data_IF_676877236301
#
_entry.id   IF_676877236301
#
_cell.length_a   1.000
_cell.length_b   1.000
_cell.length_c   1.000
_cell.angle_alpha   90.00
_cell.angle_beta   90.00
_cell.angle_gamma   90.00
#
_symmetry.space_group_name_H-M   'P 1'
#
loop_
_entity.id
_entity.type
_entity.pdbx_description
1 polymer ?
#
# COMPACT_ATOMS: atom_id res chain seq x y z
N UNK A 1 -23.84 -4.02 -1.29
CA UNK A 1 -22.58 -4.17 -3.10
C UNK A 1 -22.99 -2.81 -3.74
N UNK A 2 -22.06 -1.50 -3.93
CA UNK A 2 -23.05 -0.60 -4.78
C UNK A 2 -22.78 -1.44 -6.15
N UNK A 3 -24.64 -0.96 -6.73
CA UNK A 3 -25.25 -0.82 -8.43
C UNK A 3 -25.45 0.13 -8.72
N UNK A 4 -24.50 0.62 -9.81
CA UNK A 4 -24.26 2.26 -10.43
C UNK A 4 -24.98 1.50 -11.92
N UNK A 5 -26.37 1.99 -12.49
CA UNK A 5 -26.42 2.34 -13.77
C UNK A 5 -26.76 3.07 -14.35
N UNK A 6 -26.31 3.74 -15.31
CA UNK A 6 -25.85 4.83 -16.31
C UNK A 6 -26.62 4.92 -17.45
N UNK A 7 -28.08 5.67 -17.43
CA UNK A 7 -29.24 6.06 -18.39
C UNK A 7 -28.75 6.99 -19.69
N UNK A 8 -28.95 7.18 -20.14
CA UNK A 8 -28.11 8.59 -21.08
C UNK A 8 -29.77 8.91 -22.33
N UNK A 9 -29.98 10.06 -21.99
CA UNK A 9 -31.25 10.74 -22.61
C UNK A 9 -30.26 12.13 -23.29
N UNK A 10 -30.43 12.25 -24.96
CA UNK A 10 -29.72 13.16 -25.37
C UNK A 10 -28.22 13.68 -24.78
N UNK A 11 -28.09 15.10 -24.15
CA UNK A 11 -26.83 15.45 -23.49
C UNK A 11 -27.04 14.96 -21.85
N UNK A 12 -27.92 14.38 -21.22
CA UNK A 12 -28.22 13.99 -20.18
C UNK A 12 -27.43 12.51 -19.58
N UNK A 13 -26.42 12.26 -18.95
CA UNK A 13 -26.03 11.07 -18.32
C UNK A 13 -26.70 11.07 -17.15
N UNK A 14 -27.81 10.20 -16.52
CA UNK A 14 -28.73 9.86 -15.56
C UNK A 14 -27.67 8.57 -14.58
N UNK A 15 -27.27 8.67 -13.26
CA UNK A 15 -26.26 7.89 -12.82
C UNK A 15 -27.15 7.58 -11.56
N UNK A 16 -27.67 6.45 -11.61
CA UNK A 16 -29.25 5.73 -10.81
C UNK A 16 -27.96 4.59 -9.65
N UNK A 17 -28.37 5.24 -8.73
CA UNK A 17 -27.09 4.72 -7.13
C UNK A 17 -28.43 3.78 -6.50
N UNK A 18 -27.93 2.53 -6.78
CA UNK A 18 -28.64 1.49 -5.69
C UNK A 18 -27.48 1.31 -4.94
N UNK A 19 -28.15 1.06 -2.73
CA UNK A 19 -27.51 0.40 -2.33
C UNK A 19 -26.81 1.79 -1.23
N UNK A 20 -25.36 0.83 -0.93
CA UNK A 20 -24.73 1.65 0.11
C UNK A 20 -23.74 2.67 -0.49
N UNK A 21 -23.39 4.06 0.08
CA UNK A 21 -22.96 5.16 -0.86
C UNK A 21 -21.96 5.27 0.60
N UNK A 22 -20.88 3.94 0.83
CA UNK A 22 -20.27 4.01 2.29
C UNK A 22 -18.89 4.26 1.51
N UNK A 23 -17.68 4.09 2.30
CA UNK A 23 -16.03 4.40 2.00
C UNK A 23 -15.77 3.10 1.17
N UNK A 24 -16.14 1.77 1.47
CA UNK A 24 -15.96 0.85 0.59
C UNK A 24 -16.56 0.69 -0.85
N UNK A 25 -17.37 1.63 -1.26
CA UNK A 25 -18.12 1.78 -2.35
C UNK A 25 -17.66 2.74 -3.03
N UNK A 26 -16.64 3.87 -2.13
CA UNK A 26 -16.62 5.17 -2.81
C UNK A 26 -15.59 5.06 -4.39
N UNK A 27 -14.77 4.21 -4.14
CA UNK A 27 -13.47 4.27 -4.76
C UNK A 27 -14.38 3.59 -6.09
N UNK A 28 -15.38 2.57 -6.71
CA UNK A 28 -15.73 2.63 -7.49
C UNK A 28 -16.85 3.32 -7.94
N UNK A 29 -17.97 4.50 -7.42
CA UNK A 29 -18.62 5.12 -7.66
C UNK A 29 -17.56 6.49 -7.84
N UNK A 30 -16.59 6.88 -7.77
CA UNK A 30 -15.70 7.93 -7.81
C UNK A 30 -15.39 7.69 -9.52
N UNK A 31 -14.83 6.57 -10.02
CA UNK A 31 -14.88 5.87 -11.11
C UNK A 31 -15.38 5.85 -11.99
N UNK A 32 -16.99 6.09 -11.59
CA UNK A 32 -18.34 5.77 -13.05
C UNK A 32 -18.39 7.57 -13.00
N UNK A 33 -18.34 8.44 -12.03
CA UNK A 33 -18.72 9.60 -12.06
C UNK A 33 -17.39 10.50 -12.51
N UNK A 34 -16.60 10.10 -12.93
CA UNK A 34 -15.41 10.34 -13.59
C UNK A 34 -15.29 10.13 -14.28
N UNK A 35 -15.83 8.55 -15.11
CA UNK A 35 -16.05 8.29 -16.32
C UNK A 35 -17.28 8.97 -17.06
N UNK A 36 -17.60 9.55 -16.91
CA UNK A 36 -19.57 10.39 -17.28
C UNK A 36 -19.06 11.64 -17.51
N UNK A 37 -17.89 12.36 -16.49
CA UNK A 37 -17.50 13.52 -16.53
C UNK A 37 -16.80 13.32 -17.95
N UNK A 38 -15.86 13.03 -17.97
CA UNK A 38 -14.69 12.59 -18.87
C UNK A 38 -15.10 12.83 -19.97
N UNK A 39 -16.33 12.08 -20.65
CA UNK A 39 -17.22 11.73 -22.21
C UNK A 39 -17.85 12.96 -22.60
N UNK A 40 -17.52 13.39 -23.87
CA UNK A 40 -17.76 14.88 -24.77
C UNK A 40 -19.36 14.68 -24.91
N UNK A 41 -20.11 13.70 -24.83
CA UNK A 41 -21.54 13.92 -25.54
C UNK A 41 -22.50 13.96 -24.36
N UNK A 42 -22.34 14.17 -23.03
CA UNK A 42 -22.75 14.75 -21.80
C UNK A 42 -22.38 15.87 -21.32
N UNK A 43 -23.40 17.07 -21.38
CA UNK A 43 -22.80 18.25 -20.81
C UNK A 43 -23.90 18.45 -18.98
N UNK A 44 -24.85 17.75 -19.32
CA UNK A 44 -25.37 17.53 -17.77
C UNK A 44 -25.29 15.98 -17.14
N UNK A 45 -25.33 16.16 -15.85
CA UNK A 45 -25.03 14.83 -15.20
C UNK A 45 -25.92 15.10 -13.59
N UNK A 46 -26.82 13.71 -13.60
CA UNK A 46 -27.96 13.60 -12.57
C UNK A 46 -27.34 12.31 -12.17
N UNK A 47 -27.08 12.91 -10.44
CA UNK A 47 -27.30 11.57 -9.54
C UNK A 47 -28.46 11.33 -9.25
N UNK A 48 -29.05 10.39 -9.29
CA UNK A 48 -30.18 9.60 -8.66
C UNK A 48 -29.85 9.00 -7.70
N UNK A 49 -30.76 9.46 -6.42
CA UNK A 49 -30.27 8.95 -5.00
C UNK A 49 -31.94 7.71 -4.45
N UNK A 50 -32.38 8.09 -4.86
CA UNK A 50 -33.83 7.11 -4.88
C UNK A 50 -33.62 6.29 -4.87
N UNK A 51 -32.52 5.27 -4.58
CA UNK A 51 -32.59 3.09 -3.93
C UNK A 51 -31.27 3.76 -3.27
N UNK A 52 -30.76 4.68 -3.01
CA UNK A 52 -29.74 4.43 -1.72
C UNK A 52 -30.08 5.05 -0.68
N UNK A 53 -30.05 3.85 0.28
CA UNK A 53 -30.39 3.48 1.62
C UNK A 53 -29.09 4.09 3.16
N UNK A 54 -28.10 4.15 2.29
CA UNK A 54 -27.11 4.84 3.43
C UNK A 54 -26.16 5.49 2.89
N UNK A 55 -25.97 7.04 2.99
CA UNK A 55 -24.46 8.03 2.55
C UNK A 55 -23.89 8.28 3.85
N UNK A 56 -22.75 8.01 3.72
CA UNK A 56 -21.48 8.39 5.13
C UNK A 56 -21.02 9.75 4.25
N UNK A 57 -20.17 10.31 4.79
CA UNK A 57 -19.15 11.17 4.71
C UNK A 57 -17.79 10.79 3.98
N UNK A 58 -17.86 9.78 3.55
CA UNK A 58 -17.11 9.72 2.41
C UNK A 58 -17.23 9.75 0.64
N UNK A 59 -19.22 9.38 1.45
CA UNK A 59 -19.74 9.21 0.08
C UNK A 59 -20.59 10.55 -0.68
N UNK A 60 -20.51 11.23 0.81
CA UNK A 60 -21.03 12.92 0.33
C UNK A 60 -20.06 13.50 -0.07
N UNK A 61 -18.42 13.25 0.38
CA UNK A 61 -17.22 14.22 -0.16
C UNK A 61 -17.13 14.07 -2.00
N UNK A 62 -17.22 12.42 -2.32
CA UNK A 62 -17.09 12.08 -3.29
C UNK A 62 -18.11 12.77 -4.64
N UNK A 63 -19.52 12.35 -3.80
CA UNK A 63 -20.33 13.63 -4.90
C UNK A 63 -19.63 15.20 -4.81
N UNK A 64 -19.19 15.32 -4.22
CA UNK A 64 -19.32 17.13 -3.94
C UNK A 64 -17.90 16.71 -4.54
N UNK A 65 -16.91 15.98 -4.51
CA UNK A 65 -15.80 16.23 -5.67
C UNK A 65 -16.44 16.11 -6.88
N UNK A 66 -16.97 14.87 -6.98
CA UNK A 66 -17.67 14.96 -8.58
C UNK A 66 -18.64 16.45 -9.24
N UNK A 67 -18.92 16.63 -8.37
CA UNK A 67 -19.85 18.27 -8.78
C UNK A 67 -18.72 19.28 -9.39
N UNK A 68 -17.26 19.28 -8.47
CA UNK A 68 -16.40 20.44 -8.69
C UNK A 68 -15.24 19.40 -10.04
N UNK A 69 -15.38 18.66 -10.49
CA UNK A 69 -14.75 18.02 -11.58
C UNK A 69 -15.53 18.51 -12.69
N UNK A 70 -16.95 17.89 -12.70
CA UNK A 70 -17.64 18.60 -13.53
C UNK A 70 -18.17 20.31 -13.72
N UNK A 71 -17.91 20.66 -12.67
CA UNK A 71 -17.86 22.43 -13.33
C UNK A 71 -16.76 22.74 -13.64
N UNK A 72 -15.48 22.22 -13.52
CA UNK A 72 -14.25 22.18 -14.44
C UNK A 72 -13.82 21.84 -15.27
N UNK A 73 -14.96 20.79 -16.16
CA UNK A 73 -14.90 20.23 -17.28
C UNK A 73 -16.34 21.14 -18.32
N UNK A 74 -17.13 22.24 -17.15
CA UNK A 74 -17.44 22.89 -17.77
C UNK A 74 -18.96 22.09 -18.15
N UNK A 75 -19.23 21.46 -17.20
CA UNK A 75 -20.38 20.57 -17.28
C UNK A 75 -21.37 20.89 -15.45
N UNK A 76 -22.53 20.95 -15.45
CA UNK A 76 -23.67 20.88 -14.69
C UNK A 76 -23.61 19.04 -14.21
N UNK A 77 -23.13 19.15 -12.32
CA UNK A 77 -23.56 17.71 -11.95
C UNK A 77 -24.97 18.01 -10.99
N UNK A 78 -26.35 17.55 -11.04
CA UNK A 78 -27.10 17.84 -9.97
C UNK A 78 -27.07 16.41 -9.12
N UNK A 79 -27.99 16.60 -7.82
CA UNK A 79 -28.40 15.53 -7.09
C UNK A 79 -29.25 15.58 -7.09
N UNK A 80 -30.71 14.38 -7.56
CA UNK A 80 -31.74 14.26 -7.37
C UNK A 80 -32.08 13.09 -6.46
N UNK A 81 -33.35 13.08 -6.06
CA UNK A 81 -33.84 12.11 -5.24
C UNK A 81 -33.38 11.91 -4.05
N UNK A 82 -32.61 13.05 -3.52
CA UNK A 82 -32.09 12.78 -2.40
C UNK A 82 -32.87 12.71 -1.08
N UNK A 83 -32.60 11.35 0.19
CA UNK A 83 -33.54 11.60 1.25
C UNK A 83 -32.55 12.72 2.13
N UNK A 84 -33.84 13.29 3.10
CA UNK A 84 -33.49 14.64 3.61
C UNK A 84 -32.13 14.26 4.61
N UNK A 85 -32.07 13.20 5.71
CA UNK A 85 -31.25 12.59 6.14
C UNK A 85 -29.48 13.01 5.27
N UNK A 86 -29.82 12.38 4.05
CA UNK A 86 -28.52 12.49 3.07
C UNK A 86 -28.44 13.82 2.31
N UNK A 87 -29.40 14.99 2.53
CA UNK A 87 -29.00 16.21 2.57
C UNK A 87 -27.75 17.30 3.07
N UNK A 88 -28.37 16.68 4.48
CA UNK A 88 -27.42 17.38 5.58
C UNK A 88 -26.25 17.01 5.78
N UNK A 89 -26.02 15.73 5.24
CA UNK A 89 -24.17 15.15 4.57
C UNK A 89 -23.41 15.95 3.67
N UNK A 90 -24.64 15.98 3.09
CA UNK A 90 -24.09 16.89 1.08
C UNK A 90 -23.90 18.51 1.69
N UNK A 91 -24.49 19.01 2.41
CA UNK A 91 -24.45 20.41 3.17
C UNK A 91 -23.57 20.59 3.89
N UNK A 92 -23.20 19.44 4.72
CA UNK A 92 -21.77 19.83 6.10
C UNK A 92 -20.46 19.26 5.39
N UNK A 93 -20.68 19.10 3.90
CA UNK A 93 -19.19 18.26 3.27
C UNK A 93 -18.59 19.28 2.86
N UNK A 94 -16.84 19.66 3.57
CA UNK A 94 -15.96 20.96 3.40
C UNK A 94 -16.25 21.47 2.11
N UNK A 95 -15.94 22.85 2.01
CA UNK A 95 -16.03 22.90 0.55
C UNK A 95 -14.15 22.36 -0.11
N UNK A 96 -14.03 22.15 -1.58
CA UNK A 96 -13.36 21.67 -1.72
C UNK A 96 -11.78 22.13 -1.66
N UNK A 97 -11.20 22.05 -1.16
CA UNK A 97 -9.95 22.47 -1.02
C UNK A 97 -9.09 22.17 -3.08
N UNK A 98 -8.83 23.30 -3.49
CA UNK A 98 -7.80 23.25 -4.84
C UNK A 98 -6.76 22.43 -4.15
N UNK A 99 -6.44 21.37 -4.40
CA UNK A 99 -5.71 20.72 -4.65
C UNK A 99 -5.07 21.00 -6.02
N UNK A 100 -3.81 21.79 -6.16
CA UNK A 100 -3.03 21.89 -7.36
C UNK A 100 -3.02 20.74 -8.28
N UNK A 101 -3.32 20.08 -9.58
CA UNK A 101 -2.91 19.86 -10.22
C UNK A 101 -1.42 18.64 -10.10
N UNK A 102 -1.32 17.84 -9.62
CA UNK A 102 0.29 17.23 -9.44
C UNK A 102 1.45 17.71 -10.74
N UNK A 103 2.37 18.47 -10.54
CA UNK A 103 2.93 18.56 -11.30
C UNK A 103 3.84 17.32 -11.16
N UNK A 104 3.92 17.36 -12.81
CA UNK A 104 4.57 15.83 -13.35
C UNK A 104 5.70 16.17 -13.59
N UNK A 105 6.65 15.38 -12.30
CA UNK A 105 8.16 16.27 -12.49
C UNK A 105 8.61 15.82 -13.47
N UNK A 106 9.70 16.18 -14.24
CA UNK A 106 10.26 16.38 -14.74
C UNK A 106 11.71 15.29 -14.89
N UNK A 107 11.86 14.53 -15.67
CA UNK A 107 13.16 12.96 -15.49
C UNK A 107 14.08 13.60 -14.70
N UNK A 108 14.33 15.21 -14.78
CA UNK A 108 16.17 15.96 -14.12
C UNK A 108 15.20 16.10 -12.34
N UNK A 109 14.06 16.19 -12.28
CA UNK A 109 13.35 16.08 -11.14
C UNK A 109 12.92 15.17 -10.11
N UNK A 110 12.49 13.95 -10.94
CA UNK A 110 12.39 12.71 -10.54
C UNK A 110 14.15 12.01 -9.77
N UNK A 111 15.24 12.34 -10.70
CA UNK A 111 16.31 12.26 -10.51
C UNK A 111 16.54 13.06 -9.62
N UNK A 112 16.69 14.17 -9.13
CA UNK A 112 17.55 14.85 -8.43
C UNK A 112 16.60 14.24 -6.69
N UNK A 113 15.23 13.90 -6.85
CA UNK A 113 14.42 13.53 -5.53
C UNK A 113 15.04 12.21 -5.11
N UNK A 114 15.08 11.07 -5.75
CA UNK A 114 16.02 9.95 -6.05
C UNK A 114 17.16 9.96 -5.18
N UNK A 115 18.28 11.16 -5.67
CA UNK A 115 19.49 11.20 -4.88
C UNK A 115 19.70 11.93 -3.78
N UNK A 116 18.46 12.62 -3.74
CA UNK A 116 18.14 13.29 -2.42
C UNK A 116 17.73 12.36 -1.44
N UNK A 117 16.87 11.62 -1.54
CA UNK A 117 16.27 10.39 -0.69
C UNK A 117 17.75 9.71 -0.40
N UNK A 118 18.44 9.39 -1.62
CA UNK A 118 19.53 8.09 -1.39
C UNK A 118 20.32 8.98 -0.39
N UNK A 119 21.12 10.06 -0.20
CA UNK A 119 21.49 10.78 0.58
C UNK A 119 21.03 10.82 1.52
N UNK A 120 19.75 10.86 2.03
CA UNK A 120 19.66 11.09 3.21
C UNK A 120 19.49 9.41 4.05
N UNK A 121 19.18 8.66 2.80
CA UNK A 121 18.87 7.17 3.58
C UNK A 121 20.93 6.69 3.93
N UNK A 122 21.39 7.32 2.97
CA UNK A 122 23.32 6.97 3.53
C UNK A 122 23.44 7.60 4.70
N UNK A 123 22.81 8.81 4.54
CA UNK A 123 22.93 9.49 6.41
C UNK A 123 22.61 9.13 7.32
N UNK A 124 21.50 8.55 7.29
CA UNK A 124 20.75 7.48 8.12
C UNK A 124 21.52 5.75 8.15
N UNK A 125 21.82 5.74 7.59
CA UNK A 125 22.81 4.59 7.78
C UNK A 125 24.11 4.85 8.35
N UNK A 126 25.03 5.61 8.16
CA UNK A 126 26.15 5.86 8.68
C UNK A 126 25.30 6.41 10.02
N UNK A 127 24.44 7.43 10.33
CA UNK A 127 24.24 7.38 11.57
C UNK A 127 23.97 5.92 12.81
N UNK A 128 23.61 5.47 11.74
CA UNK A 128 23.34 3.81 12.54
C UNK A 128 24.29 3.42 12.67
N UNK A 129 25.14 3.11 11.89
CA UNK A 129 26.55 2.11 11.88
C UNK A 129 26.66 3.24 13.80
N UNK A 130 27.31 4.31 13.39
CA UNK A 130 27.77 4.97 13.99
C UNK A 130 27.45 4.66 15.55
N UNK A 131 26.25 4.70 15.73
CA UNK A 131 25.16 3.88 17.29
C UNK A 131 25.54 2.93 17.68
N UNK A 132 25.49 2.13 16.77
CA UNK A 132 26.05 1.06 17.04
C UNK A 132 27.35 0.24 17.16
N UNK A 133 27.87 1.16 16.82
CA UNK A 133 29.39 1.48 17.13
C UNK A 133 29.52 1.84 18.43
N UNK A 134 29.25 3.19 18.68
CA UNK A 134 29.33 3.34 20.19
C UNK A 134 29.10 2.93 21.03
N UNK A 135 27.75 2.07 20.96
CA UNK A 135 27.01 0.92 21.96
C UNK A 135 27.90 -0.24 21.99
N UNK A 136 28.76 -0.52 21.10
CA UNK A 136 29.79 -1.74 21.27
C UNK A 136 30.96 -1.21 22.15
N UNK A 137 31.39 -0.61 21.18
CA UNK A 137 32.98 0.21 22.07
C UNK A 137 31.92 0.71 23.38
N UNK A 138 31.15 1.32 23.60
CA UNK A 138 30.85 1.72 25.06
C UNK A 138 30.72 0.56 26.28
N UNK A 139 30.07 -0.86 25.16
CA UNK A 139 29.95 -2.30 26.02
C UNK A 139 31.17 -2.80 26.31
N UNK A 140 32.58 -2.53 25.41
CA UNK A 140 33.48 -3.57 25.83
C UNK A 140 34.62 -2.33 26.49
N UNK A 141 34.67 -1.28 26.51
CA UNK A 141 35.09 -0.19 27.28
C UNK A 141 34.61 -0.22 28.30
N UNK A 142 33.51 0.47 28.87
CA UNK A 142 32.67 0.55 30.35
C UNK A 142 32.55 -1.23 30.75
N UNK A 143 33.21 -1.65 32.01
CA UNK A 143 32.90 -2.91 32.88
C UNK A 143 31.25 -2.77 33.45
N UNK A 144 30.38 -2.60 32.66
CA UNK A 144 28.88 -2.30 32.56
C UNK A 144 28.79 -3.97 32.22
N UNK A 145 28.47 -4.30 33.76
CA UNK A 145 27.95 -6.05 33.40
C UNK A 145 26.72 -6.02 32.31
N UNK A 146 27.13 -6.89 31.22
CA UNK A 146 25.58 -7.52 30.32
C UNK A 146 24.87 -8.13 31.21
N UNK A 147 23.25 -7.82 31.24
CA UNK A 147 22.48 -8.39 31.87
C UNK A 147 22.53 -10.10 31.55
N UNK A 148 23.43 -11.18 31.95
CA UNK A 148 23.52 -12.63 31.42
C UNK A 148 22.08 -12.81 31.21
N UNK A 149 21.41 -12.94 32.46
CA UNK A 149 19.98 -13.33 32.20
C UNK A 149 19.04 -13.01 30.66
N UNK A 150 18.70 -11.84 30.79
CA UNK A 150 18.04 -11.37 29.30
C UNK A 150 19.18 -12.03 28.18
N UNK A 151 19.85 -11.87 27.95
CA UNK A 151 21.02 -12.25 27.05
C UNK A 151 20.87 -13.95 26.96
N UNK A 152 20.94 -14.98 27.99
CA UNK A 152 20.87 -16.01 27.54
C UNK A 152 19.49 -16.59 27.30
N UNK A 153 18.41 -15.59 28.18
CA UNK A 153 17.13 -15.97 27.54
C UNK A 153 16.92 -15.88 25.80
N UNK A 154 17.30 -14.48 26.19
CA UNK A 154 17.22 -13.69 24.16
C UNK A 154 17.68 -15.23 22.86
N UNK A 155 19.07 -15.98 23.52
CA UNK A 155 20.16 -17.06 23.02
C UNK A 155 18.61 -18.30 23.23
N UNK A 156 18.16 -18.36 23.91
CA UNK A 156 17.16 -19.43 24.09
C UNK A 156 15.98 -19.54 23.08
N UNK A 157 15.08 -18.14 23.08
CA UNK A 157 14.35 -18.27 21.88
C UNK A 157 14.66 -18.06 20.69
N UNK A 158 16.24 -16.91 20.38
CA UNK A 158 16.39 -17.29 19.24
C UNK A 158 16.39 -18.74 18.94
N UNK A 159 17.39 -19.75 19.46
CA UNK A 159 17.51 -20.72 19.46
C UNK A 159 16.22 -21.54 18.96
N UNK A 160 15.40 -21.73 20.10
CA UNK A 160 14.08 -22.59 20.06
C UNK A 160 13.03 -21.91 18.43
N UNK A 161 12.99 -20.83 18.34
CA UNK A 161 12.47 -20.24 17.17
C UNK A 161 13.61 -20.95 15.91
N UNK A 162 14.77 -20.76 15.96
CA UNK A 162 15.80 -21.38 14.49
C UNK A 162 15.63 -22.82 14.84
N UNK A 163 15.56 -23.62 15.37
CA UNK A 163 15.65 -25.30 15.43
C UNK A 163 15.24 -25.68 13.94
N UNK A 164 14.54 -25.32 13.27
CA UNK A 164 14.16 -25.83 12.36
C UNK A 164 14.65 -25.38 10.67
N UNK A 165 15.04 -23.92 10.54
CA UNK A 165 15.83 -23.50 9.74
C UNK A 165 17.04 -24.18 10.07
N UNK A 166 18.00 -24.25 11.36
CA UNK A 166 19.30 -24.21 11.46
C UNK A 166 18.99 -25.98 11.19
N UNK A 167 18.02 -26.80 11.65
CA UNK A 167 18.31 -28.43 11.31
C UNK A 167 18.07 -28.46 9.61
N UNK A 168 17.45 -28.18 9.20
CA UNK A 168 17.59 -27.86 7.25
C UNK A 168 18.92 -27.52 7.11
N UNK A 169 19.27 -26.73 7.54
CA UNK A 169 21.06 -26.46 6.65
C UNK A 169 22.07 -27.58 7.26
N UNK A 170 22.15 -28.04 8.23
CA UNK A 170 23.02 -29.35 8.83
C UNK A 170 22.41 -30.32 8.03
N UNK A 171 21.12 -30.38 7.51
CA UNK A 171 20.92 -31.58 6.97
C UNK A 171 21.78 -31.43 5.60
N UNK A 172 21.09 -30.54 4.97
CA UNK A 172 21.46 -30.15 3.63
C UNK A 172 23.04 -30.65 3.69
N UNK A 173 23.56 -29.56 4.73
CA UNK A 173 25.12 -29.22 4.40
C UNK A 173 25.96 -30.77 4.67
N UNK A 174 25.26 -31.63 5.58
CA UNK A 174 25.67 -33.06 5.93
C UNK A 174 25.70 -34.01 4.69
N UNK A 175 24.55 -33.69 3.74
CA UNK A 175 24.40 -33.98 2.75
C UNK A 175 25.52 -33.68 1.91
N UNK A 176 25.38 -32.64 0.95
CA UNK A 176 26.38 -31.98 0.56
C UNK A 176 28.05 -32.43 1.18
N UNK A 177 28.51 -32.49 2.45
CA UNK A 177 29.57 -33.36 2.76
C UNK A 177 30.23 -34.34 2.64
N UNK A 178 28.68 -35.48 2.43
CA UNK A 178 28.81 -36.32 2.24
C UNK A 178 29.21 -37.24 0.65
N UNK A 179 28.11 -35.92 -0.55
CA UNK A 179 28.75 -35.93 -1.67
C UNK A 179 30.21 -35.62 -1.93
N UNK A 180 30.51 -34.83 -1.28
CA UNK A 180 32.36 -34.11 -1.54
C UNK A 180 33.52 -34.70 -0.92
N UNK A 181 32.96 -35.98 -0.25
CA UNK A 181 33.79 -36.85 0.31
C UNK A 181 33.94 -38.23 -0.22
N UNK A 182 33.01 -38.39 -0.76
CA UNK A 182 32.80 -39.58 -2.01
C UNK A 182 33.46 -39.40 -2.97
N UNK A 183 33.25 -38.74 -3.58
CA UNK A 183 33.84 -37.54 -4.67
C UNK A 183 35.36 -37.24 -4.47
N UNK A 184 35.94 -37.41 -3.26
CA UNK A 184 37.27 -37.75 -3.14
C UNK A 184 37.85 -38.91 -3.00
N UNK A 185 37.01 -39.64 -2.39
CA UNK A 185 37.93 -41.47 -2.36
C UNK A 185 37.52 -42.30 -3.69
N UNK A 186 36.42 -41.41 -5.06
CA UNK A 186 36.50 -41.87 -6.45
C UNK A 186 38.19 -41.97 -6.77
N UNK A 187 38.78 -40.72 -6.18
CA UNK A 187 39.86 -40.38 -6.93
C UNK A 187 41.06 -40.98 -6.24
N UNK A 188 41.00 -41.74 -5.19
CA UNK A 188 41.82 -42.52 -4.69
C UNK A 188 41.69 -43.88 -5.22
N UNK A 189 40.94 -44.30 -5.68
CA UNK A 189 40.66 -45.97 -6.98
C UNK A 189 39.42 -46.47 -5.47
N UNK A 190 38.83 -46.07 -4.61
CA UNK A 190 37.85 -46.45 -3.77
C UNK A 190 36.36 -47.03 -4.91
N UNK A 191 36.36 -46.40 -5.89
CA UNK A 191 34.79 -46.48 -6.77
C UNK A 191 34.16 -47.83 -6.46
N UNK A 192 34.78 -49.11 -6.18
CA UNK A 192 33.82 -50.33 -5.74
C UNK A 192 33.29 -50.54 -4.78
N UNK A 193 33.88 -49.67 -3.81
CA UNK A 193 33.71 -50.03 -2.28
C UNK A 193 32.10 -48.77 -1.86
N UNK A 194 32.11 -47.79 -3.13
CA UNK A 194 31.12 -46.99 -2.64
C UNK A 194 29.49 -47.82 -3.14
N UNK A 195 28.68 -48.05 -2.37
CA UNK A 195 27.33 -48.64 -2.66
C UNK A 195 26.63 -47.30 -3.68
N UNK A 196 25.82 -48.00 -4.82
CA UNK A 196 25.28 -47.42 -5.35
C UNK A 196 23.50 -46.82 -4.86
#
# INVERSE_FOLDING_TARGET
MLDTRIERRDRTATIHVRGDLVLADVTSMYLTLRSAIRRRDAKSIVVDLAETKRLDSAGAATIALAMQLASRAGKVLTVENAADHHRIALDLAPPPVEIPAPEIPGAFENLGEKLVHAGLAARALRALVADIGRQIVGLVTRRTRLPAHAVADQIIKMGTNGVFIVGLMLFLLGMTMGFQGGVQMQRFGAGPYVAD
#
